data_IF_712179181288
#
_entry.id   IF_712179181288
#
_cell.length_a   1.000
_cell.length_b   1.000
_cell.length_c   1.000
_cell.angle_alpha   90.00
_cell.angle_beta   90.00
_cell.angle_gamma   90.00
#
_symmetry.space_group_name_H-M   'P 1'
#
loop_
_entity.id
_entity.type
_entity.pdbx_description
1 polymer ?
#
# COMPACT_ATOMS: atom_id res chain seq x y z
N UNK A 1 0.31 -0.08 29.82
CA UNK A 1 0.14 1.71 29.63
C UNK A 1 -1.32 1.94 29.67
N UNK A 2 -1.99 2.49 30.34
CA UNK A 2 -3.11 3.09 30.20
C UNK A 2 -3.14 4.26 29.43
N UNK A 3 -4.10 4.91 28.05
CA UNK A 3 -3.96 6.12 27.73
C UNK A 3 -5.88 6.63 28.09
N UNK A 4 -5.86 7.78 28.24
CA UNK A 4 -7.29 8.27 28.37
C UNK A 4 -7.53 8.79 26.70
N UNK A 5 -8.31 8.53 26.79
CA UNK A 5 -9.51 8.56 25.15
C UNK A 5 -10.21 10.62 25.24
N UNK A 6 -8.95 11.22 24.64
CA UNK A 6 -9.72 12.58 24.56
C UNK A 6 -10.92 12.56 23.56
N UNK A 7 -11.19 13.98 23.10
CA UNK A 7 -12.47 14.32 21.97
C UNK A 7 -11.84 13.63 20.83
N UNK A 8 -13.47 13.33 20.20
CA UNK A 8 -13.67 12.31 18.74
C UNK A 8 -13.03 11.32 18.95
N UNK A 9 -12.70 10.20 20.13
CA UNK A 9 -12.35 9.26 19.98
C UNK A 9 -10.66 8.89 20.21
N UNK A 10 -10.11 10.13 20.11
CA UNK A 10 -8.07 10.20 19.47
C UNK A 10 -7.26 9.79 20.86
N UNK A 11 -6.48 8.96 20.66
CA UNK A 11 -5.84 8.23 21.68
C UNK A 11 -3.89 8.74 21.37
N UNK A 12 -3.47 9.83 22.35
CA UNK A 12 -2.30 9.80 22.19
C UNK A 12 -1.23 8.42 22.31
N UNK A 13 -0.42 7.95 21.35
CA UNK A 13 0.35 7.37 21.00
C UNK A 13 1.95 7.66 21.53
N UNK A 14 1.90 6.67 22.82
CA UNK A 14 3.09 7.59 23.81
C UNK A 14 4.70 7.24 22.67
N UNK A 15 5.53 7.84 23.32
CA UNK A 15 6.64 8.17 22.80
C UNK A 15 7.47 6.63 22.67
N UNK A 16 7.53 6.06 23.26
CA UNK A 16 8.11 4.53 23.07
C UNK A 16 7.54 3.63 22.12
N UNK A 17 6.58 4.02 21.77
CA UNK A 17 5.44 2.85 20.75
C UNK A 17 5.79 3.80 19.48
N UNK A 18 6.16 5.63 19.03
CA UNK A 18 6.61 5.77 18.01
C UNK A 18 7.52 5.78 17.80
N UNK A 19 8.89 5.84 18.69
CA UNK A 19 9.96 5.08 18.05
C UNK A 19 10.27 3.77 17.63
N UNK A 20 9.53 2.67 18.26
CA UNK A 20 9.48 1.84 17.66
C UNK A 20 8.86 1.53 16.57
N UNK A 21 8.04 1.95 16.14
CA UNK A 21 7.19 2.12 14.68
C UNK A 21 7.35 3.07 13.79
N UNK A 22 8.69 3.89 14.29
CA UNK A 22 8.91 5.19 13.13
C UNK A 22 7.96 6.35 13.32
N UNK A 23 6.91 6.38 13.73
CA UNK A 23 5.38 7.33 13.47
C UNK A 23 6.44 8.61 13.58
N UNK A 24 5.97 9.52 12.77
CA UNK A 24 6.23 10.98 12.74
C UNK A 24 5.27 11.85 12.76
N UNK A 25 5.04 12.81 13.27
CA UNK A 25 3.82 14.13 13.53
C UNK A 25 3.39 14.21 11.60
N UNK A 26 2.55 13.88 11.02
CA UNK A 26 2.34 14.12 9.95
C UNK A 26 2.34 12.47 9.03
N UNK A 27 2.63 11.39 9.55
CA UNK A 27 3.09 10.04 8.67
C UNK A 27 1.11 9.88 8.56
N UNK A 28 0.56 9.26 7.46
CA UNK A 28 -0.19 8.83 7.47
C UNK A 28 -0.35 7.29 8.02
N UNK A 29 -1.29 6.57 8.61
CA UNK A 29 -1.43 5.51 9.20
C UNK A 29 -2.41 4.45 9.02
N UNK A 30 -2.58 3.43 8.30
CA UNK A 30 -3.31 2.12 8.33
C UNK A 30 -3.99 1.95 9.94
N UNK A 31 -5.25 2.12 9.82
CA UNK A 31 -5.94 1.39 10.88
C UNK A 31 -7.11 0.20 10.96
N UNK A 32 -6.69 -0.87 11.67
CA UNK A 32 -7.60 -1.91 11.30
C UNK A 32 -8.08 -2.69 12.33
N UNK A 33 -9.16 -3.18 12.89
CA UNK A 33 -9.70 -3.44 14.22
C UNK A 33 -9.92 -5.39 13.96
N UNK A 34 -8.99 -5.75 14.84
CA UNK A 34 -9.47 -7.12 14.55
C UNK A 34 -10.52 -7.66 15.51
N UNK A 35 -11.79 -7.88 15.23
CA UNK A 35 -12.78 -8.67 15.55
C UNK A 35 -12.58 -9.56 16.43
N UNK A 36 -11.65 -10.81 16.23
CA UNK A 36 -11.61 -11.64 17.32
C UNK A 36 -11.17 -11.69 18.29
N UNK A 37 -9.84 -10.71 18.31
CA UNK A 37 -8.92 -10.06 19.71
C UNK A 37 -9.49 -8.61 20.25
N UNK A 38 -10.66 -8.20 19.52
CA UNK A 38 -10.92 -7.07 20.15
C UNK A 38 -9.75 -6.18 20.08
N UNK A 39 -8.64 -5.94 19.11
CA UNK A 39 -7.45 -5.05 19.37
C UNK A 39 -7.41 -3.90 17.81
N UNK A 40 -6.83 -2.82 18.18
CA UNK A 40 -6.29 -2.37 17.07
C UNK A 40 -5.08 -2.15 16.54
N UNK A 41 -5.08 -2.65 15.29
CA UNK A 41 -3.72 -2.53 14.74
C UNK A 41 -3.41 -1.44 13.88
N UNK A 42 -2.45 -0.80 14.18
CA UNK A 42 -1.74 0.30 14.13
C UNK A 42 -0.50 -0.33 12.36
N UNK A 43 -0.48 -0.15 11.04
CA UNK A 43 0.60 0.06 10.60
C UNK A 43 1.18 0.91 9.86
N UNK A 44 2.18 1.50 9.57
CA UNK A 44 2.96 2.24 9.04
C UNK A 44 2.85 2.09 6.88
N UNK A 45 1.89 2.66 6.39
CA UNK A 45 2.55 2.32 4.99
C UNK A 45 3.71 2.36 4.77
N UNK A 46 4.51 1.06 4.05
CA UNK A 46 5.27 1.48 3.02
C UNK A 46 5.50 2.12 1.65
N UNK A 47 6.41 3.55 1.89
CA UNK A 47 5.93 4.84 1.34
C UNK A 47 6.33 4.25 -0.66
N UNK A 48 6.97 2.83 -1.23
CA UNK A 48 7.62 3.00 -1.95
C UNK A 48 7.05 1.57 -3.08
N UNK A 49 5.65 1.17 -2.96
CA UNK A 49 5.28 -0.34 -3.55
C UNK A 49 5.16 -0.08 -4.94
N UNK A 50 4.74 1.55 -4.78
CA UNK A 50 3.65 1.75 -6.16
C UNK A 50 4.83 2.51 -7.74
N UNK A 51 5.95 3.18 -6.60
CA UNK A 51 7.11 3.79 -7.60
C UNK A 51 8.10 2.29 -7.52
N UNK A 52 8.22 1.97 -7.22
CA UNK A 52 9.81 0.92 -7.66
C UNK A 52 8.97 -0.26 -8.26
N UNK A 53 7.54 -0.59 -8.33
CA UNK A 53 7.10 -1.24 -9.93
C UNK A 53 7.20 -0.42 -11.24
N UNK A 54 7.34 0.90 -11.33
CA UNK A 54 7.24 2.16 -12.25
C UNK A 54 8.85 1.55 -13.50
N UNK A 55 8.73 0.80 -14.08
CA UNK A 55 9.82 0.48 -15.26
C UNK A 55 10.76 -1.08 -14.58
N UNK A 56 10.19 -1.78 -13.62
CA UNK A 56 10.50 -3.39 -13.43
C UNK A 56 9.86 -4.12 -14.52
N UNK A 57 9.59 -4.05 -15.29
CA UNK A 57 8.67 -4.23 -16.54
C UNK A 57 9.63 -4.15 -17.97
N UNK A 58 10.42 -2.84 -17.07
CA UNK A 58 11.05 -2.15 -18.64
C UNK A 58 12.24 -3.22 -19.18
N UNK A 59 13.05 -4.01 -18.69
CA UNK A 59 13.62 -5.62 -19.03
C UNK A 59 12.90 -6.43 -20.53
N UNK A 60 11.50 -6.03 -20.06
CA UNK A 60 10.81 -6.76 -20.77
C UNK A 60 10.92 -6.45 -22.53
N UNK A 61 10.81 -5.32 -22.70
CA UNK A 61 10.25 -5.19 -23.78
C UNK A 61 11.88 -4.33 -24.20
N UNK A 62 12.84 -4.53 -23.72
CA UNK A 62 13.99 -4.66 -24.41
C UNK A 62 14.07 -5.72 -26.00
N UNK A 63 14.13 -5.37 -27.18
CA UNK A 63 14.35 -5.63 -28.09
C UNK A 63 12.88 -5.91 -29.11
N UNK A 64 11.99 -5.67 -27.99
CA UNK A 64 10.25 -5.60 -29.16
C UNK A 64 9.82 -4.21 -29.25
N UNK A 65 9.37 -4.40 -30.71
CA UNK A 65 8.97 -3.49 -31.44
C UNK A 65 7.62 -2.91 -30.50
N UNK A 66 7.44 -1.64 -30.62
CA UNK A 66 6.16 -1.30 -29.73
C UNK A 66 4.81 -1.29 -30.65
N UNK A 67 3.55 -2.85 -30.40
CA UNK A 67 2.68 -2.88 -30.73
C UNK A 67 1.86 -2.02 -31.41
N UNK A 68 1.31 -2.14 -32.61
CA UNK A 68 0.23 -1.24 -33.91
C UNK A 68 -0.90 -1.28 -32.86
N UNK A 69 -2.09 -0.31 -33.24
CA UNK A 69 -2.93 -0.60 -32.71
C UNK A 69 -3.80 -1.86 -32.71
N UNK A 70 -3.83 -2.38 -33.93
CA UNK A 70 -4.45 -3.99 -34.05
C UNK A 70 -3.55 -4.68 -33.06
N UNK A 71 -2.61 -4.69 -33.46
CA UNK A 71 -1.64 -6.10 -31.97
C UNK A 71 -2.18 -5.74 -30.72
N UNK A 72 -2.43 -4.27 -30.07
CA UNK A 72 -2.69 -4.22 -29.18
C UNK A 72 -4.41 -4.57 -28.93
N UNK A 73 -4.98 -4.15 -29.49
CA UNK A 73 -6.53 -4.91 -29.66
C UNK A 73 -6.83 -6.82 -29.67
N UNK A 74 -5.78 -7.36 -30.12
CA UNK A 74 -5.68 -8.64 -30.21
C UNK A 74 -4.87 -9.27 -29.36
N UNK A 75 -4.20 -8.86 -28.64
CA UNK A 75 -3.74 -8.82 -27.36
C UNK A 75 -4.65 -8.88 -26.13
N UNK A 76 -5.49 -7.49 -26.34
CA UNK A 76 -6.59 -7.36 -25.21
C UNK A 76 -7.57 -8.37 -25.55
N UNK A 77 -7.61 -8.84 -26.13
CA UNK A 77 -9.19 -10.04 -26.66
C UNK A 77 -8.48 -11.26 -26.09
N UNK A 78 -7.60 -11.46 -26.70
CA UNK A 78 -6.96 -13.19 -26.44
C UNK A 78 -6.42 -13.21 -24.57
N UNK A 79 -5.99 -11.70 -23.86
CA UNK A 79 -6.07 -11.85 -22.64
C UNK A 79 -7.90 -12.25 -21.86
N UNK A 80 -8.56 -11.39 -22.24
CA UNK A 80 -9.95 -11.55 -21.74
C UNK A 80 -10.16 -12.55 -21.80
N UNK A 81 -9.94 -14.02 -22.65
CA UNK A 81 -10.40 -14.81 -22.99
C UNK A 81 -10.27 -15.97 -22.03
N UNK A 82 -8.87 -16.06 -21.32
CA UNK A 82 -8.14 -16.41 -20.62
C UNK A 82 -7.92 -16.22 -19.36
N UNK A 83 -9.40 -15.11 -18.39
CA UNK A 83 -9.41 -15.09 -17.35
C UNK A 83 -11.09 -16.49 -16.97
#
# INVERSE_FOLDING_TARGET
MRMKVFNKGQVVIPVEIRKALDIKPGDSIEVNFDHERRLIQLRKPDKNESRVLAGSLAAYAKGKQFPSRSGMHEALKQGMINE
#
